data_IF_986685470818
#
_entry.id   IF_986685470818
#
_cell.length_a   1.000
_cell.length_b   1.000
_cell.length_c   1.000
_cell.angle_alpha   90.00
_cell.angle_beta   90.00
_cell.angle_gamma   90.00
#
_symmetry.space_group_name_H-M   'P 1'
#
loop_
_entity.id
_entity.type
_entity.pdbx_description
1 polymer ?
#
# COMPACT_ATOMS: atom_id res chain seq x y z
N UNK A 1 -2.11 -0.48 -14.52
CA UNK A 1 -1.63 0.46 -15.36
C UNK A 1 -0.38 0.06 -16.86
N UNK A 2 -0.72 0.43 -17.92
CA UNK A 2 -0.12 0.16 -18.69
C UNK A 2 0.64 0.91 -18.70
N UNK A 3 2.22 0.03 -19.30
CA UNK A 3 3.38 1.40 -19.26
C UNK A 3 3.44 2.24 -20.43
N UNK A 4 3.33 3.38 -20.42
CA UNK A 4 3.61 4.25 -21.10
C UNK A 4 5.31 4.50 -21.50
N UNK A 5 5.63 3.13 -22.16
CA UNK A 5 7.14 3.99 -22.63
C UNK A 5 6.86 4.38 -24.07
N UNK A 6 8.41 5.03 -24.73
CA UNK A 6 8.33 5.93 -25.17
C UNK A 6 8.11 5.45 -26.88
N UNK A 7 7.38 5.69 -27.76
CA UNK A 7 7.60 5.83 -29.07
C UNK A 7 9.05 5.27 -29.29
N UNK A 8 9.65 3.79 -29.28
CA UNK A 8 10.98 3.48 -29.80
C UNK A 8 10.59 3.97 -31.44
N UNK A 9 10.84 4.70 -31.90
CA UNK A 9 10.88 5.58 -33.05
C UNK A 9 11.73 5.06 -33.90
N UNK A 10 12.64 3.85 -33.78
CA UNK A 10 13.18 3.29 -34.65
C UNK A 10 12.73 1.68 -34.21
N UNK A 11 11.85 1.05 -35.68
CA UNK A 11 11.22 -0.06 -35.91
C UNK A 11 12.29 -1.60 -35.36
N UNK A 12 13.36 -1.09 -35.74
CA UNK A 12 14.37 -2.03 -35.25
C UNK A 12 14.48 -2.33 -33.63
N UNK A 13 14.77 -1.49 -32.98
CA UNK A 13 15.12 -1.57 -31.19
C UNK A 13 13.56 -2.33 -30.77
N UNK A 14 12.24 -1.47 -31.49
CA UNK A 14 10.69 -2.58 -31.26
C UNK A 14 10.72 -3.70 -31.75
N UNK A 15 11.37 -4.14 -32.47
CA UNK A 15 11.33 -5.67 -33.06
C UNK A 15 11.70 -6.40 -31.91
N UNK A 16 13.51 -5.85 -31.52
CA UNK A 16 14.22 -6.42 -30.53
C UNK A 16 13.51 -6.72 -29.08
N UNK A 17 12.78 -5.28 -29.18
CA UNK A 17 12.20 -5.51 -27.77
C UNK A 17 10.82 -6.42 -27.38
N UNK A 18 10.20 -6.30 -28.52
CA UNK A 18 8.96 -7.32 -29.11
C UNK A 18 9.30 -9.06 -28.93
N UNK A 19 10.74 -9.40 -29.43
CA UNK A 19 11.41 -10.74 -29.42
C UNK A 19 11.87 -10.96 -27.92
N UNK A 20 12.31 -9.98 -27.04
CA UNK A 20 13.04 -10.09 -25.92
C UNK A 20 11.75 -10.69 -25.07
N UNK A 21 10.72 -10.00 -25.51
CA UNK A 21 9.28 -9.67 -24.53
C UNK A 21 8.39 -11.41 -24.61
N UNK A 22 8.69 -11.98 -26.05
CA UNK A 22 8.17 -12.53 -25.94
C UNK A 22 8.99 -14.32 -25.44
N UNK A 23 10.31 -14.18 -25.76
CA UNK A 23 11.32 -15.28 -25.13
C UNK A 23 11.40 -14.65 -23.61
N UNK A 24 10.99 -13.67 -22.69
CA UNK A 24 10.75 -13.54 -21.16
C UNK A 24 9.51 -14.32 -20.60
N UNK A 25 8.39 -13.96 -21.96
CA UNK A 25 7.33 -14.28 -21.47
C UNK A 25 7.23 -16.29 -21.24
N UNK A 26 7.84 -17.23 -22.17
CA UNK A 26 8.03 -17.99 -22.91
C UNK A 26 8.72 -18.65 -21.40
N UNK A 27 9.88 -17.99 -21.07
CA UNK A 27 10.54 -18.92 -20.48
C UNK A 27 10.06 -18.63 -18.63
N UNK A 28 9.06 -17.38 -18.36
CA UNK A 28 7.79 -17.20 -17.32
C UNK A 28 7.26 -18.09 -17.16
N UNK A 29 6.53 -18.83 -18.37
CA UNK A 29 5.45 -19.50 -18.00
C UNK A 29 4.01 -18.99 -18.06
N UNK A 30 2.79 -19.32 -18.40
CA UNK A 30 1.50 -18.45 -17.68
C UNK A 30 1.49 -17.95 -16.71
N UNK A 31 1.03 -16.64 -16.68
CA UNK A 31 0.59 -15.42 -15.91
C UNK A 31 0.76 -16.28 -14.15
N UNK A 32 1.95 -15.68 -13.41
CA UNK A 32 2.12 -16.06 -12.17
C UNK A 32 0.74 -16.25 -11.18
N UNK A 33 0.01 -17.94 -11.03
CA UNK A 33 -1.40 -17.72 -10.12
C UNK A 33 -1.13 -16.81 -9.53
N UNK A 34 -2.68 -16.45 -8.95
CA UNK A 34 -3.55 -15.43 -8.35
C UNK A 34 -2.41 -15.15 -7.36
N UNK A 35 -1.42 -13.98 -7.36
CA UNK A 35 -0.57 -13.17 -6.12
C UNK A 35 -0.73 -14.52 -4.94
N UNK A 36 0.47 -14.90 -4.79
CA UNK A 36 0.33 -16.05 -3.37
C UNK A 36 0.61 -14.56 -2.17
N UNK A 37 -0.24 -14.54 -1.86
CA UNK A 37 -0.45 -13.69 -0.24
C UNK A 37 0.80 -14.19 0.09
N UNK A 38 2.28 -13.67 0.35
CA UNK A 38 3.32 -13.89 0.99
C UNK A 38 2.08 -14.10 2.18
N UNK A 39 2.57 -14.94 3.20
CA UNK A 39 2.28 -14.67 4.43
C UNK A 39 2.76 -13.69 5.34
N UNK A 40 2.50 -12.91 5.14
CA UNK A 40 2.33 -11.22 5.67
C UNK A 40 1.29 -11.47 6.43
N UNK A 41 0.25 -11.55 5.86
CA UNK A 41 -1.10 -11.57 5.87
C UNK A 41 -1.82 -12.37 7.29
N UNK A 42 -0.66 -13.70 7.14
CA UNK A 42 -0.80 -14.70 8.54
C UNK A 42 -0.17 -13.78 9.91
N UNK A 43 0.19 -12.67 9.84
CA UNK A 43 0.83 -12.02 11.20
C UNK A 43 -0.35 -11.33 11.58
N UNK A 44 -1.27 -10.79 10.52
CA UNK A 44 -2.94 -9.80 11.00
C UNK A 44 -3.72 -11.03 11.42
N UNK A 45 -3.39 -11.68 11.62
CA UNK A 45 -4.78 -13.18 11.92
C UNK A 45 -4.33 -13.35 13.27
N UNK A 46 -3.57 -12.75 14.00
CA UNK A 46 -3.60 -12.86 15.72
C UNK A 46 -2.73 -14.39 16.10
N UNK A 47 -2.50 -15.02 15.09
CA UNK A 47 -1.75 -16.44 15.74
C UNK A 47 -0.37 -16.32 15.76
N UNK A 48 0.21 -15.34 15.67
CA UNK A 48 1.51 -14.99 15.78
C UNK A 48 1.71 -13.11 16.07
N UNK A 49 2.44 -13.25 17.24
CA UNK A 49 3.16 -12.00 17.88
C UNK A 49 3.82 -10.88 16.67
N UNK A 50 3.26 -10.20 16.28
CA UNK A 50 4.21 -9.78 14.91
C UNK A 50 5.24 -8.95 15.32
N UNK A 51 5.52 -9.27 16.67
CA UNK A 51 7.38 -8.53 17.02
C UNK A 51 8.06 -10.09 16.59
N UNK A 52 7.27 -11.33 16.83
CA UNK A 52 8.36 -12.74 16.45
C UNK A 52 8.49 -13.01 14.93
N UNK A 53 7.99 -12.13 13.83
CA UNK A 53 8.29 -12.12 12.84
C UNK A 53 9.47 -11.72 12.53
N UNK A 54 10.34 -12.23 11.33
CA UNK A 54 11.69 -12.44 10.93
C UNK A 54 11.27 -10.98 9.57
N UNK A 55 10.75 -9.73 9.83
CA UNK A 55 10.83 -8.83 9.43
C UNK A 55 10.85 -7.15 9.74
N UNK A 56 11.87 -6.46 9.44
CA UNK A 56 12.36 -5.10 9.66
C UNK A 56 11.06 -4.82 10.28
N UNK A 57 10.82 -3.76 11.63
CA UNK A 57 9.55 -3.87 12.08
C UNK A 57 9.66 -2.30 12.58
N UNK A 58 8.12 -1.44 12.33
CA UNK A 58 8.19 -0.21 13.59
C UNK A 58 6.85 -0.17 13.78
N UNK A 59 6.75 0.35 15.72
CA UNK A 59 5.25 0.49 15.73
C UNK A 59 4.59 2.36 15.60
N UNK A 60 3.83 1.90 14.95
CA UNK A 60 2.94 3.66 14.77
C UNK A 60 1.83 3.51 15.95
N UNK A 61 0.80 4.77 15.79
CA UNK A 61 -0.43 5.17 16.31
C UNK A 61 -1.24 3.86 15.77
N UNK A 62 -1.71 3.67 14.78
CA UNK A 62 -2.73 3.07 13.99
C UNK A 62 -2.55 1.63 13.49
N UNK A 63 -1.24 1.41 14.24
CA UNK A 63 -0.89 0.01 13.82
C UNK A 63 0.97 0.07 13.78
N UNK A 64 1.10 -0.88 12.76
CA UNK A 64 2.81 -1.55 12.58
C UNK A 64 3.20 -1.22 11.18
N UNK A 65 4.22 -1.36 10.82
CA UNK A 65 5.02 -1.42 9.42
C UNK A 65 5.69 -2.19 9.63
N UNK A 66 5.65 -3.33 8.50
CA UNK A 66 6.51 -4.28 8.48
C UNK A 66 6.97 -4.62 6.91
N UNK A 67 8.30 -4.82 7.07
CA UNK A 67 9.27 -4.88 5.82
C UNK A 67 9.86 -5.69 5.72
N UNK A 68 10.56 -6.59 4.71
CA UNK A 68 11.55 -7.38 4.21
C UNK A 68 12.60 -7.34 4.62
N UNK A 69 13.62 -7.91 4.78
CA UNK A 69 14.81 -7.67 4.79
C UNK A 69 15.50 -6.79 3.53
N UNK A 70 14.85 -7.61 2.79
CA UNK A 70 15.47 -7.11 1.08
C UNK A 70 14.80 -5.31 1.17
N UNK A 71 13.79 -5.00 1.74
CA UNK A 71 13.41 -3.69 1.41
C UNK A 71 14.39 -2.97 2.36
N UNK A 72 15.01 -2.98 3.20
CA UNK A 72 15.63 -2.58 4.24
C UNK A 72 14.29 -1.64 5.38
N UNK A 73 15.48 -0.64 6.05
CA UNK A 73 14.18 0.42 6.57
C UNK A 73 14.09 1.37 6.05
N UNK A 74 12.66 1.39 6.46
CA UNK A 74 12.14 3.05 5.58
C UNK A 74 12.95 4.22 6.56
N UNK A 75 13.23 4.79 5.10
CA UNK A 75 13.40 6.46 5.81
C UNK A 75 12.49 7.11 6.96
N UNK A 76 11.54 7.16 6.36
CA UNK A 76 10.46 7.26 7.74
C UNK A 76 10.10 6.49 8.29
N UNK A 77 10.00 6.96 10.09
CA UNK A 77 9.47 6.17 11.15
C UNK A 77 8.57 6.13 11.37
N UNK A 78 7.75 7.30 10.63
CA UNK A 78 6.06 7.15 11.17
C UNK A 78 5.00 7.91 10.16
N UNK A 79 5.54 7.44 8.71
CA UNK A 79 4.72 8.35 7.92
C UNK A 79 3.97 6.67 6.97
N UNK A 80 3.43 6.35 7.52
CA UNK A 80 2.59 4.92 6.92
C UNK A 80 1.21 4.65 6.39
N UNK A 81 0.18 5.25 6.56
CA UNK A 81 -1.63 4.83 6.53
C UNK A 81 -1.36 4.76 5.51
N UNK A 82 -0.63 5.37 4.11
CA UNK A 82 -0.47 5.13 2.61
C UNK A 82 0.16 4.28 2.29
N UNK A 83 1.07 3.82 3.23
CA UNK A 83 2.26 3.03 2.54
C UNK A 83 2.27 1.24 2.67
N UNK A 84 2.10 0.60 1.61
CA UNK A 84 1.84 -0.88 1.19
C UNK A 84 2.28 -1.62 2.44
N UNK A 85 3.27 -1.38 3.24
CA UNK A 85 4.08 -1.89 4.29
C UNK A 85 3.00 -1.81 5.97
N UNK A 86 2.56 -0.98 5.80
CA UNK A 86 1.14 -0.71 6.92
C UNK A 86 0.36 -2.00 7.55
N UNK A 87 0.47 -2.69 8.49
CA UNK A 87 -0.34 -3.02 8.82
C UNK A 87 -1.43 -2.82 10.26
N UNK A 88 -2.47 -3.44 10.35
CA UNK A 88 -3.43 -2.98 11.72
C UNK A 88 -4.31 -4.06 11.87
N UNK A 89 -4.51 -4.26 13.59
CA UNK A 89 -5.55 -5.08 13.95
C UNK A 89 -6.43 -4.63 14.51
N UNK A 90 -7.80 -5.36 14.95
CA UNK A 90 -8.87 -4.86 15.47
C UNK A 90 -8.77 -3.79 16.81
N UNK A 91 -7.63 -4.24 17.69
CA UNK A 91 -7.67 -3.14 18.37
C UNK A 91 -7.11 -1.71 18.35
N UNK A 92 -6.78 -1.38 16.87
CA UNK A 92 -6.79 0.09 16.44
C UNK A 92 -7.31 0.37 15.91
N UNK A 93 -8.95 -0.22 15.66
CA UNK A 93 -9.91 0.57 15.04
C UNK A 93 -10.51 1.92 15.74
N UNK A 94 -10.62 1.91 17.03
CA UNK A 94 -10.84 3.30 17.52
C UNK A 94 -10.28 4.33 17.56
N UNK A 95 -8.69 4.37 17.09
CA UNK A 95 -7.44 5.22 16.64
C UNK A 95 -7.75 5.57 15.52
N UNK A 96 -8.03 4.69 14.38
CA UNK A 96 -8.22 4.99 12.90
C UNK A 96 -9.67 5.80 12.90
N UNK A 97 -10.83 5.28 13.78
CA UNK A 97 -12.17 5.93 13.35
C UNK A 97 -11.95 7.63 13.80
N UNK A 98 -11.11 7.57 14.94
CA UNK A 98 -10.98 9.08 16.02
C UNK A 98 -10.25 9.92 14.11
N UNK A 99 -9.08 9.34 13.78
CA UNK A 99 -7.78 10.09 12.72
C UNK A 99 -8.85 10.23 11.26
N UNK A 100 -9.93 9.13 11.18
CA UNK A 100 -10.38 9.24 10.12
C UNK A 100 -11.63 10.53 9.90
N UNK A 101 -11.94 11.01 11.43
CA UNK A 101 -13.03 11.63 11.64
C UNK A 101 -12.53 13.15 11.60
N UNK A 102 -11.09 13.35 12.30
CA UNK A 102 -10.28 14.38 12.00
C UNK A 102 -10.17 14.64 10.56
N UNK A 103 -9.62 13.77 9.68
CA UNK A 103 -9.21 14.21 8.54
C UNK A 103 -10.57 14.91 7.84
N UNK A 104 -12.29 13.89 8.01
CA UNK A 104 -13.11 14.36 7.57
C UNK A 104 -13.13 15.82 7.96
N UNK A 105 -13.18 16.56 8.82
CA UNK A 105 -12.90 17.44 9.25
C UNK A 105 -12.31 18.79 8.63
N UNK A 106 -11.44 18.35 8.41
CA UNK A 106 -9.50 19.10 7.72
C UNK A 106 -10.51 19.18 6.67
N UNK A 107 -11.09 18.51 5.57
CA UNK A 107 -11.47 18.51 4.11
C UNK A 107 -12.56 19.98 4.29
N UNK A 108 -13.42 19.40 5.32
CA UNK A 108 -14.34 20.78 5.31
C UNK A 108 -13.76 22.05 5.37
N UNK A 109 -12.78 21.82 6.41
CA UNK A 109 -12.28 23.19 6.63
C UNK A 109 -11.63 23.46 5.25
N UNK A 110 -10.31 23.21 5.12
CA UNK A 110 -10.18 23.36 3.66
C UNK A 110 -10.88 23.96 2.59
N UNK A 111 -12.05 22.95 2.74
CA UNK A 111 -12.80 23.40 1.63
C UNK A 111 -13.82 24.54 1.43
N UNK A 112 -13.79 25.04 3.27
CA UNK A 112 -14.58 26.35 3.32
C UNK A 112 -13.75 27.58 2.75
N UNK A 113 -11.93 27.07 2.81
CA UNK A 113 -10.83 28.06 2.42
C UNK A 113 -10.92 28.04 1.46
N UNK A 114 -11.55 27.37 0.48
CA UNK A 114 -10.98 26.99 -1.19
C UNK A 114 -9.87 26.20 -1.42
N UNK A 115 -9.11 25.61 -0.44
CA UNK A 115 -8.21 24.71 -0.46
C UNK A 115 -8.10 23.31 -0.88
N UNK A 116 -8.95 23.41 -2.55
CA UNK A 116 -9.37 22.32 -3.31
C UNK A 116 -8.17 20.98 -3.44
N UNK A 117 -7.35 21.60 -3.28
CA UNK A 117 -6.18 20.55 -3.44
C UNK A 117 -5.86 19.62 -1.99
N UNK A 118 -5.93 20.84 -1.04
CA UNK A 118 -5.61 19.70 0.55
C UNK A 118 -7.13 19.28 0.72
N UNK A 119 -8.08 19.94 0.12
CA UNK A 119 -9.81 18.86 0.74
C UNK A 119 -9.35 17.55 0.02
N UNK A 120 -8.95 17.66 -1.13
CA UNK A 120 -8.78 16.76 -1.90
C UNK A 120 -7.80 15.74 -1.32
N UNK A 121 -6.82 16.06 -0.60
CA UNK A 121 -5.65 14.94 0.04
C UNK A 121 -6.40 14.74 1.42
N UNK A 122 -7.07 15.44 1.99
CA UNK A 122 -8.09 14.91 3.34
C UNK A 122 -8.51 13.91 2.80
N UNK A 123 -9.43 14.43 1.88
CA UNK A 123 -10.76 13.38 0.92
C UNK A 123 -10.20 11.55 1.17
N UNK A 124 -9.19 11.49 0.59
CA UNK A 124 -8.07 10.20 0.54
C UNK A 124 -7.38 9.69 0.94
N UNK A 125 -7.39 10.80 2.24
CA UNK A 125 -6.86 9.61 3.48
C UNK A 125 -8.07 9.10 4.19
N UNK A 126 -9.15 10.23 4.42
CA UNK A 126 -11.16 9.46 4.75
C UNK A 126 -11.48 7.62 4.24
N UNK A 127 -10.43 7.70 2.67
CA UNK A 127 -10.80 7.10 1.81
C UNK A 127 -10.09 5.37 2.12
N UNK A 128 -8.89 6.29 2.03
CA UNK A 128 -8.06 5.21 2.90
C UNK A 128 -8.24 4.31 4.03
N UNK A 129 -8.55 5.50 5.23
CA UNK A 129 -8.89 4.68 6.61
C UNK A 129 -9.98 3.77 6.28
N UNK A 130 -10.90 4.36 5.80
CA UNK A 130 -12.62 3.52 5.43
C UNK A 130 -12.41 2.02 5.10
N UNK A 131 -11.11 1.84 3.78
CA UNK A 131 -10.86 0.55 3.35
C UNK A 131 -9.85 -0.28 4.51
N UNK A 132 -9.15 0.03 5.14
CA UNK A 132 -8.14 -0.25 6.15
C UNK A 132 -9.27 -1.00 7.50
N UNK A 133 -9.91 -0.10 7.80
CA UNK A 133 -11.15 -0.35 8.76
C UNK A 133 -11.80 -1.19 8.44
N UNK A 134 -12.75 -1.06 7.17
CA UNK A 134 -13.21 -2.26 6.63
C UNK A 134 -12.63 -3.98 6.45
N UNK A 135 -11.59 -4.01 6.41
CA UNK A 135 -10.69 -5.07 6.36
C UNK A 135 -10.28 -5.62 7.43
N UNK A 136 -10.13 -4.53 7.94
CA UNK A 136 -9.63 -5.42 9.76
C UNK A 136 -10.91 -5.64 10.25
N UNK A 137 -12.14 -4.98 10.15
CA UNK A 137 -13.83 -5.77 10.67
C UNK A 137 -14.17 -6.78 10.32
N UNK A 138 -13.46 -7.65 9.16
CA UNK A 138 -14.35 -8.75 8.59
C UNK A 138 -12.96 -9.69 9.21
N UNK A 139 -14.11 -10.42 9.80
CA UNK A 139 -13.29 -11.82 10.74
C UNK A 139 -12.68 -12.84 10.12
#
# INVERSE_FOLDING_TARGET
>A
MSLRYGRLFDETVRADYERALIQAKAQLGPVLPERTQLPITDISNGSNDWKDTPTIKARLAGGYCLRTPAQGACAYANICEHCPNFRTESTFLSILATQRADAAALAADADARGWGAEATRHRRLVERLDQVMNQTDTP
#
